data_IF_890212961538
#
_entry.id   IF_890212961538
#
_cell.length_a   1.000
_cell.length_b   1.000
_cell.length_c   1.000
_cell.angle_alpha   90.00
_cell.angle_beta   90.00
_cell.angle_gamma   90.00
#
_symmetry.space_group_name_H-M   'P 1'
#
loop_
_entity.id
_entity.type
_entity.pdbx_description
1 polymer ?
#
# COMPACT_ATOMS: atom_id res chain seq x y z
N UNK A 1 -47.10 -49.64 34.07
CA UNK A 1 -45.73 -50.38 33.84
C UNK A 1 -45.62 -51.01 32.74
N UNK A 2 -45.26 -50.55 31.69
CA UNK A 2 -43.98 -49.54 31.68
C UNK A 2 -44.41 -48.95 30.06
N UNK A 3 -43.63 -46.96 30.83
CA UNK A 3 -43.40 -46.44 29.83
C UNK A 3 -42.46 -46.49 29.37
N UNK A 4 -43.03 -45.96 27.87
CA UNK A 4 -41.54 -46.26 26.58
C UNK A 4 -41.70 -44.70 25.58
N UNK A 5 -41.03 -43.94 26.02
CA UNK A 5 -40.83 -42.59 25.68
C UNK A 5 -40.38 -42.20 24.02
N UNK A 6 -41.61 -41.91 23.41
CA UNK A 6 -41.61 -41.07 22.02
C UNK A 6 -40.73 -39.96 22.44
N UNK A 7 -39.65 -39.67 22.53
CA UNK A 7 -38.71 -39.05 22.35
C UNK A 7 -38.32 -38.63 20.89
N UNK A 8 -38.77 -37.32 19.96
CA UNK A 8 -37.91 -36.89 18.54
C UNK A 8 -36.79 -36.16 19.48
N UNK A 9 -35.75 -37.03 19.03
CA UNK A 9 -34.16 -36.82 19.23
C UNK A 9 -34.22 -35.58 18.17
N UNK A 10 -34.00 -34.40 17.68
CA UNK A 10 -33.45 -33.66 17.27
C UNK A 10 -31.78 -34.09 17.09
N UNK A 11 -31.28 -34.22 16.11
CA UNK A 11 -30.28 -34.84 15.93
C UNK A 11 -29.35 -33.45 15.51
N UNK A 12 -28.66 -33.22 16.76
CA UNK A 12 -27.38 -32.47 16.60
C UNK A 12 -26.20 -32.43 15.05
N UNK A 13 -26.09 -31.28 14.67
CA UNK A 13 -25.63 -31.70 13.65
C UNK A 13 -24.11 -31.86 13.58
N UNK A 14 -23.59 -32.20 14.50
CA UNK A 14 -22.06 -32.30 14.54
C UNK A 14 -22.36 -34.29 14.53
N UNK A 15 -23.38 -35.02 14.64
CA UNK A 15 -23.69 -36.42 14.85
C UNK A 15 -24.03 -36.25 13.40
N UNK A 16 -24.77 -35.60 12.63
CA UNK A 16 -24.88 -36.11 11.01
C UNK A 16 -23.58 -36.03 10.21
N UNK A 17 -22.97 -35.26 10.80
CA UNK A 17 -21.59 -35.35 9.89
C UNK A 17 -20.61 -36.51 10.48
N UNK A 18 -20.94 -36.99 11.39
CA UNK A 18 -20.02 -38.22 11.92
C UNK A 18 -20.94 -39.47 10.91
N UNK A 19 -22.02 -39.64 10.86
CA UNK A 19 -22.71 -40.65 10.20
C UNK A 19 -22.68 -40.52 8.84
N UNK A 20 -22.73 -39.09 8.27
CA UNK A 20 -22.18 -39.05 6.89
C UNK A 20 -20.95 -39.63 6.57
N UNK A 21 -19.90 -39.08 7.57
CA UNK A 21 -18.41 -39.64 7.29
C UNK A 21 -18.44 -41.10 7.19
N UNK A 22 -19.23 -41.91 8.39
CA UNK A 22 -19.59 -43.48 8.52
C UNK A 22 -19.91 -44.03 7.18
N UNK A 23 -20.89 -43.77 6.55
CA UNK A 23 -21.38 -44.20 5.70
C UNK A 23 -20.58 -43.84 4.05
N UNK A 24 -20.07 -43.38 3.87
CA UNK A 24 -18.51 -42.34 2.76
C UNK A 24 -17.56 -43.97 3.12
N UNK A 25 -17.22 -44.01 4.57
CA UNK A 25 -16.02 -44.93 4.89
C UNK A 25 -16.74 -46.00 4.60
N UNK A 26 -17.74 -46.55 4.72
CA UNK A 26 -19.04 -47.71 4.13
C UNK A 26 -18.27 -48.11 2.87
N UNK A 27 -18.39 -47.02 2.17
CA UNK A 27 -18.74 -47.12 0.72
C UNK A 27 -17.64 -47.39 0.24
N UNK A 28 -16.72 -46.79 0.29
CA UNK A 28 -15.70 -46.58 0.09
C UNK A 28 -14.38 -47.87 0.00
N UNK A 29 -14.83 -48.67 1.66
CA UNK A 29 -14.37 -49.94 2.02
C UNK A 29 -14.72 -51.16 0.69
N UNK A 30 -15.99 -50.41 0.25
CA UNK A 30 -16.78 -51.96 -0.47
C UNK A 30 -15.54 -51.83 -2.26
N UNK A 31 -15.51 -50.90 -2.19
CA UNK A 31 -15.11 -50.57 -3.67
C UNK A 31 -13.25 -52.12 -3.64
N UNK A 32 -13.27 -52.72 -5.08
CA UNK A 32 -12.75 -53.52 -5.02
C UNK A 32 -10.92 -52.58 -5.12
N UNK A 33 -9.69 -53.08 -4.66
CA UNK A 33 -8.42 -52.71 -4.49
C UNK A 33 -8.82 -52.04 -6.44
N UNK A 34 -7.91 -50.50 -6.83
CA UNK A 34 -7.67 -49.89 -7.52
C UNK A 34 -6.81 -51.42 -8.17
N UNK A 35 -6.87 -51.72 -9.40
CA UNK A 35 -5.83 -52.36 -10.26
C UNK A 35 -5.79 -51.87 -11.63
N UNK A 36 -4.42 -51.00 -11.24
CA UNK A 36 -4.16 -50.07 -12.51
C UNK A 36 -3.55 -51.34 -13.54
N UNK A 37 -4.64 -51.89 -14.07
CA UNK A 37 -4.06 -53.13 -14.87
C UNK A 37 -4.37 -52.56 -16.28
N UNK A 38 -3.78 -51.10 -16.53
CA UNK A 38 -3.50 -51.07 -17.82
C UNK A 38 -2.64 -51.58 -18.90
N UNK A 39 -3.06 -52.55 -19.77
CA UNK A 39 -2.27 -52.84 -20.57
C UNK A 39 -2.13 -52.04 -21.96
N UNK A 40 -0.90 -51.56 -21.93
CA UNK A 40 -0.84 -50.54 -23.07
C UNK A 40 -0.52 -51.44 -24.70
N UNK A 41 -1.63 -51.48 -24.98
CA UNK A 41 -1.70 -52.26 -26.38
C UNK A 41 -1.15 -51.99 -27.19
N UNK A 42 0.09 -51.26 -27.60
CA UNK A 42 0.93 -50.61 -28.72
C UNK A 42 -0.31 -51.40 -29.65
N UNK A 43 -0.75 -50.19 -30.35
CA UNK A 43 -1.20 -50.64 -31.99
C UNK A 43 -0.45 -50.19 -33.12
N UNK A 44 0.10 -51.63 -33.99
CA UNK A 44 1.44 -51.68 -34.90
C UNK A 44 1.12 -50.56 -36.08
N UNK A 45 -0.25 -49.74 -36.00
CA UNK A 45 -0.63 -49.29 -37.06
C UNK A 45 -0.42 -47.37 -36.57
N UNK A 46 0.25 -47.03 -36.01
CA UNK A 46 0.71 -45.67 -35.81
C UNK A 46 1.36 -45.04 -37.20
N UNK A 47 0.92 -45.20 -37.97
CA UNK A 47 1.43 -44.08 -39.30
C UNK A 47 2.44 -42.84 -38.54
N UNK A 48 3.88 -42.97 -39.24
CA UNK A 48 4.74 -42.54 -38.95
C UNK A 48 4.02 -40.92 -38.41
N UNK A 49 3.88 -40.44 -36.65
CA UNK A 49 3.61 -39.51 -36.45
C UNK A 49 4.97 -38.72 -36.57
N UNK A 50 5.08 -37.79 -37.17
CA UNK A 50 5.58 -36.78 -37.67
C UNK A 50 6.35 -36.01 -36.17
N UNK A 51 7.62 -35.86 -36.73
CA UNK A 51 8.18 -35.33 -35.42
C UNK A 51 8.20 -34.31 -35.75
N UNK A 52 6.57 -33.52 -35.39
CA UNK A 52 6.34 -31.80 -35.20
C UNK A 52 7.20 -31.46 -34.16
N UNK A 53 8.38 -30.63 -34.84
CA UNK A 53 9.31 -30.43 -33.52
C UNK A 53 8.75 -29.59 -32.59
N UNK A 54 9.23 -30.54 -31.39
CA UNK A 54 8.76 -30.33 -30.00
C UNK A 54 9.69 -29.16 -30.35
N UNK A 55 8.97 -27.80 -30.13
CA UNK A 55 9.71 -26.52 -29.58
C UNK A 55 9.75 -26.58 -28.24
N UNK A 56 11.27 -26.69 -28.25
CA UNK A 56 11.90 -26.50 -26.68
C UNK A 56 11.22 -25.20 -25.93
N UNK A 57 10.25 -25.49 -26.21
CA UNK A 57 9.42 -24.14 -25.08
C UNK A 57 9.74 -24.71 -23.81
N UNK A 58 10.68 -24.58 -22.99
CA UNK A 58 11.07 -24.97 -21.76
C UNK A 58 10.47 -23.96 -20.51
N UNK A 59 9.07 -25.07 -20.77
CA UNK A 59 8.11 -24.30 -19.58
C UNK A 59 8.77 -24.20 -18.33
N UNK A 60 9.09 -22.65 -17.64
CA UNK A 60 9.69 -22.30 -16.82
C UNK A 60 8.76 -23.33 -15.32
N UNK A 61 9.76 -23.78 -14.48
CA UNK A 61 9.01 -24.61 -13.43
C UNK A 61 8.33 -23.41 -12.39
N UNK A 62 7.05 -24.23 -12.35
CA UNK A 62 6.23 -23.53 -11.66
C UNK A 62 6.14 -22.82 -10.23
N UNK A 63 7.36 -23.55 -9.34
CA UNK A 63 7.99 -22.96 -8.14
C UNK A 63 8.83 -21.72 -8.50
N UNK A 64 9.70 -21.68 -9.52
CA UNK A 64 10.30 -20.31 -9.94
C UNK A 64 9.75 -19.43 -10.35
N UNK A 65 8.43 -19.37 -10.84
CA UNK A 65 7.48 -18.30 -11.50
C UNK A 65 6.71 -17.86 -10.50
N UNK A 66 6.71 -18.69 -9.69
CA UNK A 66 6.20 -18.26 -8.17
C UNK A 66 6.89 -17.06 -6.89
N UNK A 67 8.18 -17.76 -7.12
CA UNK A 67 9.31 -17.03 -6.32
C UNK A 67 9.35 -15.64 -6.83
N UNK A 68 9.57 -15.94 -8.11
CA UNK A 68 10.01 -14.26 -9.23
C UNK A 68 8.42 -13.59 -8.69
N UNK A 69 7.36 -14.01 -9.20
CA UNK A 69 6.63 -12.81 -8.70
C UNK A 69 6.19 -12.26 -7.37
N UNK A 70 6.52 -13.20 -6.53
CA UNK A 70 6.44 -13.11 -4.89
C UNK A 70 7.56 -12.10 -4.96
N UNK A 71 8.87 -12.19 -5.62
CA UNK A 71 9.52 -11.01 -4.93
C UNK A 71 9.57 -10.24 -5.62
N UNK A 72 9.01 -9.86 -6.86
CA UNK A 72 8.21 -9.00 -7.54
C UNK A 72 7.16 -8.16 -6.79
N UNK A 73 6.32 -8.30 -5.76
CA UNK A 73 5.03 -8.05 -5.12
C UNK A 73 5.52 -7.67 -3.92
N UNK A 74 7.10 -8.19 -3.31
CA UNK A 74 7.92 -7.49 -2.14
C UNK A 74 8.55 -6.03 -2.88
N UNK A 75 8.96 -6.46 -3.71
CA UNK A 75 9.76 -5.17 -4.05
C UNK A 75 8.72 -4.24 -3.92
N UNK A 76 7.60 -3.73 -4.92
CA UNK A 76 6.33 -3.13 -5.28
C UNK A 76 6.13 -2.38 -3.80
N UNK A 77 5.88 -3.53 -2.71
CA UNK A 77 5.67 -3.37 -1.40
C UNK A 77 6.10 -2.81 -0.44
N UNK A 78 7.91 -2.55 -0.68
CA UNK A 78 8.67 -1.90 -0.34
C UNK A 78 9.09 -0.70 -0.86
N UNK A 79 8.64 -0.19 -1.77
CA UNK A 79 8.97 0.80 -3.13
C UNK A 79 7.66 1.61 -2.62
N UNK A 80 6.34 1.35 -1.95
CA UNK A 80 5.58 2.16 -1.85
C UNK A 80 5.40 2.23 -0.17
N UNK A 81 5.97 1.43 0.54
CA UNK A 81 5.89 1.78 1.78
C UNK A 81 7.32 2.94 1.96
N UNK A 82 8.17 2.79 1.55
CA UNK A 82 9.34 4.05 1.02
C UNK A 82 8.42 5.31 0.52
N UNK A 83 7.69 5.34 -0.33
CA UNK A 83 6.80 6.60 -0.85
C UNK A 83 5.94 6.64 0.70
N UNK A 84 6.06 6.13 1.73
CA UNK A 84 4.85 6.67 2.93
C UNK A 84 5.33 7.68 3.46
N UNK A 85 4.82 8.80 4.16
CA UNK A 85 5.27 9.58 5.24
C UNK A 85 6.10 9.09 6.14
N UNK A 86 7.16 9.86 6.36
CA UNK A 86 8.01 9.50 7.86
C UNK A 86 7.41 8.63 9.35
N UNK A 87 6.11 9.10 9.34
CA UNK A 87 5.90 8.67 10.51
C UNK A 87 4.93 7.66 10.31
N UNK A 88 4.69 6.72 9.48
CA UNK A 88 4.44 5.61 8.94
C UNK A 88 5.54 4.56 8.87
N UNK A 89 6.63 5.20 8.46
CA UNK A 89 8.30 4.50 8.10
C UNK A 89 8.41 3.83 9.37
N UNK A 90 8.36 4.84 10.78
CA UNK A 90 9.08 4.95 11.52
C UNK A 90 8.24 4.11 13.03
N UNK A 91 6.95 3.75 12.42
CA UNK A 91 5.84 3.67 13.31
C UNK A 91 5.76 4.34 14.17
N UNK A 92 5.41 5.70 14.25
CA UNK A 92 5.11 6.77 15.24
C UNK A 92 3.98 6.37 15.61
N UNK A 93 3.19 6.83 17.06
CA UNK A 93 1.72 7.38 17.09
C UNK A 93 1.35 8.21 16.49
N UNK A 94 0.21 7.81 16.17
CA UNK A 94 -0.59 8.70 14.60
C UNK A 94 -2.18 8.81 15.75
N UNK A 95 -2.73 9.96 15.66
CA UNK A 95 -3.97 10.39 16.13
C UNK A 95 -5.04 9.53 15.56
N UNK A 96 -5.78 8.50 16.21
CA UNK A 96 -6.74 7.59 16.04
C UNK A 96 -8.48 8.63 15.45
N UNK A 97 -8.73 9.89 15.29
CA UNK A 97 -9.71 10.87 15.08
C UNK A 97 -8.70 11.82 14.68
N UNK A 98 -9.48 12.18 13.12
CA UNK A 98 -8.91 13.59 13.02
C UNK A 98 -9.91 14.64 12.63
N UNK A 99 -9.74 15.52 13.08
CA UNK A 99 -10.00 16.85 13.13
C UNK A 99 -10.74 17.91 12.15
N UNK A 100 -11.59 17.65 11.17
CA UNK A 100 -11.65 19.07 10.05
C UNK A 100 -12.17 19.93 10.86
N UNK A 101 -12.52 20.19 11.88
CA UNK A 101 -13.30 21.32 12.32
C UNK A 101 -11.92 22.78 12.83
N UNK A 102 -10.87 22.47 12.14
CA UNK A 102 -9.59 23.07 12.50
C UNK A 102 -9.52 24.12 10.96
N UNK A 103 -10.32 23.29 9.92
CA UNK A 103 -9.98 24.26 8.77
C UNK A 103 -11.14 25.63 8.66
N UNK A 104 -11.55 27.05 7.84
CA UNK A 104 -12.06 28.05 8.32
C UNK A 104 -12.65 27.58 6.93
N UNK A 105 -14.24 27.67 7.50
CA UNK A 105 -15.19 27.58 5.80
C UNK A 105 -14.57 28.42 4.59
N UNK A 106 -15.17 27.32 3.63
CA UNK A 106 -14.30 28.25 1.82
C UNK A 106 -15.02 29.85 1.79
N UNK A 107 -15.94 30.02 2.16
CA UNK A 107 -16.53 31.58 2.23
C UNK A 107 -15.55 32.74 2.70
N UNK A 108 -14.89 32.07 3.81
CA UNK A 108 -13.68 33.54 4.09
C UNK A 108 -12.97 33.12 3.53
N UNK A 109 -12.41 32.82 2.76
CA UNK A 109 -10.78 32.48 1.86
C UNK A 109 -10.81 33.93 1.07
N UNK A 110 -11.61 34.50 0.69
CA UNK A 110 -11.38 36.06 -0.23
C UNK A 110 -11.16 36.96 0.96
N UNK A 111 -11.51 37.52 2.05
CA UNK A 111 -11.49 38.53 2.70
C UNK A 111 -9.81 38.18 3.62
N UNK A 112 -9.62 37.03 3.61
CA UNK A 112 -7.88 36.70 4.34
C UNK A 112 -6.93 37.02 3.54
N UNK A 113 -5.70 38.21 5.05
CA UNK A 113 -4.52 38.04 4.28
C UNK A 113 -3.80 37.15 4.04
N UNK A 114 -3.15 37.35 2.73
CA UNK A 114 -1.98 36.45 2.00
C UNK A 114 -1.16 35.15 3.82
N UNK A 115 -0.81 35.56 4.25
CA UNK A 115 -0.23 35.04 5.45
C UNK A 115 -1.28 33.92 5.87
N UNK A 116 -2.49 34.47 6.28
CA UNK A 116 -3.32 33.93 6.52
C UNK A 116 -3.79 32.64 5.62
N UNK A 117 -4.04 33.19 4.34
CA UNK A 117 -4.47 32.50 3.17
C UNK A 117 -3.40 31.24 3.28
N UNK A 118 -2.07 31.15 2.97
CA UNK A 118 -0.87 30.25 3.45
C UNK A 118 -0.85 29.67 4.11
N UNK A 119 -1.26 30.29 5.39
CA UNK A 119 -1.39 29.15 6.79
C UNK A 119 -2.93 28.00 6.89
N UNK A 120 -3.47 28.71 5.85
CA UNK A 120 -5.13 28.02 5.40
C UNK A 120 -3.99 26.54 4.92
N UNK A 121 -3.04 26.95 3.50
CA UNK A 121 -3.03 26.11 2.57
C UNK A 121 -2.44 24.81 3.09
N UNK A 122 -1.40 25.59 4.53
CA UNK A 122 -0.87 24.45 5.27
C UNK A 122 -1.61 23.91 6.00
N UNK A 123 -2.48 23.77 6.43
CA UNK A 123 -3.20 23.54 7.52
C UNK A 123 -4.15 22.14 6.42
N UNK A 124 -4.95 22.25 4.87
CA UNK A 124 -5.22 21.38 4.07
C UNK A 124 -4.35 20.70 3.55
N UNK A 125 -2.94 21.06 3.31
CA UNK A 125 -1.68 19.80 3.02
C UNK A 125 -1.82 18.83 4.68
N UNK A 126 -1.78 19.67 5.48
CA UNK A 126 -1.50 19.02 6.71
C UNK A 126 -2.62 18.00 6.58
N UNK A 127 -4.23 17.93 6.69
CA UNK A 127 -4.74 17.52 6.62
C UNK A 127 -5.01 15.99 5.58
N UNK A 128 -4.53 16.47 4.48
CA UNK A 128 -4.81 15.84 3.03
C UNK A 128 -3.68 14.73 3.39
N UNK A 129 -2.58 15.22 3.64
CA UNK A 129 -1.91 14.03 4.03
C UNK A 129 -1.83 12.94 5.36
N UNK A 130 -2.41 13.65 6.34
CA UNK A 130 -3.05 12.72 7.82
C UNK A 130 -4.25 11.82 7.16
N UNK A 131 -5.01 12.44 5.84
CA UNK A 131 -6.16 11.98 5.33
C UNK A 131 -5.77 10.61 4.58
N UNK A 132 -4.69 10.80 4.08
CA UNK A 132 -3.71 10.08 3.02
C UNK A 132 -3.51 8.61 4.14
N UNK A 133 -2.46 9.04 4.76
CA UNK A 133 -2.40 7.88 5.52
C UNK A 133 -2.94 7.07 6.54
N UNK A 134 -4.02 7.32 6.95
CA UNK A 134 -4.77 7.21 7.41
C UNK A 134 -5.69 5.93 7.18
N UNK A 135 -5.84 6.25 5.55
CA UNK A 135 -6.73 5.54 4.62
C UNK A 135 -6.01 4.22 4.20
N UNK A 136 -4.32 4.18 4.23
CA UNK A 136 -3.36 3.14 3.44
C UNK A 136 -3.03 2.52 4.54
N UNK A 137 -2.82 3.19 5.67
CA UNK A 137 -2.34 2.59 7.00
C UNK A 137 -3.08 2.67 8.37
N UNK A 138 -4.36 2.24 8.16
CA UNK A 138 -5.72 2.18 9.47
C UNK A 138 -4.90 1.93 10.54
N UNK A 139 -4.92 3.23 11.57
CA UNK A 139 -4.61 2.96 13.33
C UNK A 139 -5.24 2.54 13.62
N UNK A 140 -4.94 1.11 14.61
CA UNK A 140 -5.76 0.19 15.64
C UNK A 140 -6.45 1.32 16.53
N UNK A 141 -7.42 1.66 16.78
CA UNK A 141 -7.98 2.10 18.05
C UNK A 141 -8.18 1.04 19.45
N UNK A 142 -7.45 0.98 20.51
CA UNK A 142 -7.73 -0.30 20.91
C UNK A 142 -9.09 -0.14 21.60
N UNK A 143 -9.84 0.84 21.85
CA UNK A 143 -10.50 1.18 22.42
C UNK A 143 -11.85 1.46 21.57
N UNK A 144 -11.97 1.04 20.36
CA UNK A 144 -12.89 1.07 19.06
C UNK A 144 -12.09 -0.52 18.68
N UNK A 145 -12.95 -1.28 18.52
CA UNK A 145 -12.76 -2.74 18.06
C UNK A 145 -12.54 -2.48 16.10
N UNK A 146 -13.19 -1.39 15.60
CA UNK A 146 -13.07 -1.09 14.26
C UNK A 146 -13.19 0.50 13.88
N UNK A 147 -12.19 0.79 13.00
CA UNK A 147 -12.34 2.05 12.17
C UNK A 147 -14.27 2.57 12.05
N UNK A 148 -14.52 3.48 12.16
CA UNK A 148 -16.01 4.02 12.43
C UNK A 148 -15.77 4.12 10.54
N UNK A 149 -17.08 3.61 9.62
CA UNK A 149 -17.57 3.90 8.67
C UNK A 149 -17.16 5.22 8.23
N UNK A 150 -17.85 5.95 9.15
CA UNK A 150 -18.31 7.77 9.01
C UNK A 150 -17.18 8.42 9.00
N UNK A 151 -16.11 8.15 9.54
CA UNK A 151 -14.79 8.80 9.49
C UNK A 151 -13.99 8.48 8.19
N UNK A 152 -14.04 7.25 7.41
CA UNK A 152 -13.39 7.02 6.09
C UNK A 152 -14.14 7.46 5.07
N UNK A 153 -15.37 7.59 5.28
CA UNK A 153 -16.00 8.26 4.22
C UNK A 153 -15.90 9.61 4.22
N UNK A 154 -15.52 10.39 5.29
CA UNK A 154 -15.43 12.14 5.52
C UNK A 154 -13.70 11.73 5.26
N UNK A 155 -12.85 11.47 5.38
CA UNK A 155 -11.29 11.11 4.80
C UNK A 155 -11.34 10.78 3.37
N UNK A 156 -11.97 9.90 3.11
CA UNK A 156 -12.52 9.75 1.21
C UNK A 156 -12.77 11.33 0.48
N UNK A 157 -13.91 12.03 0.94
CA UNK A 157 -14.71 13.17 0.65
C UNK A 157 -13.52 14.15 1.07
N UNK A 158 -13.17 14.14 2.11
CA UNK A 158 -11.94 15.46 1.67
C UNK A 158 -10.65 15.37 0.49
N UNK A 159 -10.51 14.11 0.58
CA UNK A 159 -9.32 14.00 -0.35
C UNK A 159 -9.86 14.10 -2.06
N UNK A 160 -11.24 13.86 -1.96
CA UNK A 160 -11.54 13.84 -3.51
C UNK A 160 -11.53 15.24 -3.54
N UNK A 161 -11.64 16.38 -2.43
CA UNK A 161 -11.54 17.81 -2.78
C UNK A 161 -10.27 18.56 -2.77
N UNK A 162 -9.26 17.56 -1.92
CA UNK A 162 -8.02 18.09 -2.07
C UNK A 162 -6.81 16.92 -2.26
N UNK A 163 -6.58 16.49 -3.16
CA UNK A 163 -5.83 15.40 -3.91
C UNK A 163 -4.65 15.56 -3.51
N UNK A 164 -4.25 14.30 -2.94
CA UNK A 164 -2.70 14.01 -2.05
C UNK A 164 -1.76 14.36 -3.57
N UNK A 165 -0.83 14.41 -3.76
CA UNK A 165 0.12 15.09 -4.59
C UNK A 165 1.27 13.57 -4.19
N UNK A 166 1.37 12.25 -5.51
CA UNK A 166 2.45 11.43 -5.49
C UNK A 166 3.84 12.20 -6.10
N UNK A 167 5.03 12.34 -5.51
CA UNK A 167 6.21 12.48 -6.47
C UNK A 167 7.47 11.44 -6.41
N UNK A 168 7.57 11.05 -7.67
CA UNK A 168 8.50 10.07 -8.39
C UNK A 168 9.85 9.84 -7.28
N UNK A 169 10.74 9.45 -6.89
CA UNK A 169 11.63 8.95 -5.97
C UNK A 169 12.96 9.70 -7.27
N UNK A 170 12.47 9.66 -8.41
CA UNK A 170 13.82 10.25 -9.37
C UNK A 170 13.61 11.67 -9.10
N UNK A 171 12.67 12.29 -9.59
CA UNK A 171 12.41 13.54 -9.40
C UNK A 171 12.91 14.57 -7.96
N UNK A 172 12.57 13.36 -6.61
CA UNK A 172 13.10 13.75 -5.32
C UNK A 172 14.56 13.69 -5.49
N UNK A 173 15.59 12.46 -5.90
CA UNK A 173 16.56 12.55 -6.57
C UNK A 173 17.34 13.74 -7.79
N UNK A 174 16.27 14.43 -8.37
CA UNK A 174 17.15 15.25 -9.39
C UNK A 174 16.75 16.63 -8.23
N UNK A 175 15.52 16.92 -7.22
CA UNK A 175 15.85 18.15 -7.04
C UNK A 175 16.87 17.94 -5.58
N UNK A 176 17.20 16.96 -5.00
CA UNK A 176 18.44 16.73 -4.32
C UNK A 176 19.90 17.05 -4.76
N UNK A 177 19.90 16.71 -6.00
CA UNK A 177 21.18 16.86 -6.86
C UNK A 177 21.04 18.27 -7.52
N UNK A 178 20.42 19.16 -7.42
CA UNK A 178 20.17 20.66 -7.82
C UNK A 178 20.33 21.13 -6.84
N UNK A 179 20.01 20.93 -5.81
CA UNK A 179 20.20 21.63 -4.41
C UNK A 179 21.76 21.34 -4.34
N UNK A 180 22.51 20.08 -3.92
CA UNK A 180 23.91 20.22 -4.07
C UNK A 180 25.01 20.77 -4.86
N UNK A 181 24.49 20.62 -6.27
CA UNK A 181 25.09 21.82 -7.21
C UNK A 181 24.95 23.31 -6.89
N UNK A 182 23.96 23.86 -6.81
CA UNK A 182 23.65 25.41 -6.42
C UNK A 182 24.66 25.16 -5.28
N UNK A 183 24.54 24.29 -3.89
CA UNK A 183 25.38 24.52 -2.43
C UNK A 183 27.14 24.48 -3.34
N UNK A 184 27.28 23.83 -3.96
CA UNK A 184 28.79 23.62 -4.57
C UNK A 184 29.07 24.76 -5.41
N UNK A 185 27.98 25.68 -6.05
CA UNK A 185 28.68 26.87 -6.73
C UNK A 185 28.28 27.70 -5.89
N UNK A 186 27.39 28.35 -4.44
CA UNK A 186 27.87 28.82 -3.87
C UNK A 186 29.18 28.91 -3.17
N UNK A 187 29.41 27.56 -2.88
CA UNK A 187 30.56 26.96 -1.98
C UNK A 187 32.13 27.63 -2.99
N UNK A 188 32.06 27.43 -4.16
CA UNK A 188 33.16 27.98 -4.97
C UNK A 188 33.57 29.30 -5.13
N UNK A 189 32.27 30.18 -5.01
CA UNK A 189 31.86 31.23 -5.01
C UNK A 189 32.65 32.32 -3.75
N UNK A 190 32.39 31.82 -3.17
CA UNK A 190 32.47 32.20 -1.52
C UNK A 190 34.23 31.54 -1.01
N UNK A 191 34.67 30.94 -1.90
CA UNK A 191 36.09 30.25 -1.88
C UNK A 191 36.00 29.69 -0.59
N UNK A 192 34.96 28.70 -0.15
CA UNK A 192 35.25 27.95 0.85
C UNK A 192 35.71 26.38 0.34
N UNK A 193 36.78 26.07 -0.15
CA UNK A 193 36.96 24.87 -0.95
C UNK A 193 37.45 23.36 0.13
N UNK A 194 37.73 23.44 0.99
CA UNK A 194 37.67 22.85 1.57
C UNK A 194 36.72 22.05 2.83
N UNK A 195 35.56 22.59 3.11
CA UNK A 195 34.75 22.41 3.93
C UNK A 195 32.90 22.26 3.10
N UNK A 196 32.30 21.02 3.55
CA UNK A 196 30.79 21.86 3.07
C UNK A 196 30.15 22.49 3.74
N UNK A 197 29.50 23.50 2.98
CA UNK A 197 28.79 24.70 3.55
C UNK A 197 27.32 24.19 4.07
N UNK A 198 27.26 24.38 5.45
CA UNK A 198 26.17 24.22 6.41
C UNK A 198 25.25 24.71 5.98
N UNK A 199 23.70 23.83 5.79
CA UNK A 199 22.58 23.89 5.26
C UNK A 199 22.24 25.75 5.58
N UNK A 200 22.34 26.07 7.20
CA UNK A 200 21.79 27.09 7.29
C UNK A 200 22.91 28.56 6.73
N UNK A 201 23.78 28.42 6.32
CA UNK A 201 24.67 29.28 5.03
C UNK A 201 24.02 29.43 4.45
N UNK A 202 24.07 28.20 3.56
CA UNK A 202 23.17 28.29 2.10
C UNK A 202 21.75 29.03 2.41
N UNK A 203 20.52 28.80 3.14
CA UNK A 203 19.39 29.74 3.68
C UNK A 203 19.55 31.00 3.45
N UNK A 204 20.88 31.37 4.48
CA UNK A 204 21.08 32.83 4.75
C UNK A 204 21.49 33.81 3.54
N UNK A 205 22.16 32.71 2.53
CA UNK A 205 22.52 33.40 0.92
C UNK A 205 21.42 33.13 0.11
N UNK A 206 20.38 32.81 0.34
CA UNK A 206 19.39 32.34 -0.88
C UNK A 206 18.79 33.52 -0.21
N UNK A 207 18.22 33.62 1.68
CA UNK A 207 17.23 34.53 1.44
C UNK A 207 17.96 35.81 1.16
N UNK A 208 19.25 36.75 1.75
CA UNK A 208 19.53 37.63 1.15
C UNK A 208 19.51 38.27 -0.32
N UNK A 209 20.13 36.60 -1.31
CA UNK A 209 19.72 37.10 -2.38
C UNK A 209 18.09 37.16 -3.29
N UNK A 210 17.24 36.51 -2.47
CA UNK A 210 15.68 36.50 -2.66
C UNK A 210 15.51 38.20 -2.48
N UNK A 211 16.11 38.75 -1.22
CA UNK A 211 15.67 40.37 -0.92
C UNK A 211 15.92 41.00 -2.07
N UNK A 212 17.57 40.56 -2.28
CA UNK A 212 17.81 41.57 -3.31
C UNK A 212 17.32 41.32 -4.88
N UNK A 213 16.73 40.83 -5.23
CA UNK A 213 16.28 40.15 -6.65
C UNK A 213 14.31 40.87 -6.69
N UNK A 214 14.20 40.96 -5.28
CA UNK A 214 12.61 41.46 -5.11
C UNK A 214 12.31 42.16 -4.99
N UNK A 215 12.86 43.84 -6.04
CA UNK A 215 11.88 44.78 -6.08
C UNK A 215 10.65 44.81 -6.06
N UNK A 216 10.22 44.95 -4.43
CA UNK A 216 8.49 45.57 -4.29
C UNK A 216 8.22 46.98 -4.66
N UNK A 217 8.20 47.34 -5.76
CA UNK A 217 8.13 49.04 -5.87
C UNK A 217 7.00 49.54 -4.58
N UNK A 218 7.54 50.36 -3.64
CA UNK A 218 7.30 51.04 -2.63
C UNK A 218 5.79 51.64 -2.72
N UNK A 219 5.03 51.48 -2.07
CA UNK A 219 3.40 51.66 -2.30
C UNK A 219 3.15 52.94 -3.17
#
# INVERSE_FOLDING_TARGET
VMDDDNQSVQSTPLVQQKIQKLQLRSSLKTLPRPKNDYEIVVQDDVEEVQENGVSNDVVEDQGILDEMKQLELEEKRKREFAARSQVVQRDLPRPYEINFNFLRPSSDFNQLNDYQKADELIKIELLTMQCYDNLKNPVINPMKRSQDQTDTKLMKEFLEKHPYTEFDENDKKIAEQLIQDEMNNIKKQMGHDEKPLPFNVYVQVWEECLDQILYLPSQ
#
